data_IF_631155769632
#
_entry.id   IF_631155769632
#
_cell.length_a   1.000
_cell.length_b   1.000
_cell.length_c   1.000
_cell.angle_alpha   90.00
_cell.angle_beta   90.00
_cell.angle_gamma   90.00
#
_symmetry.space_group_name_H-M   'P 1'
#
loop_
_entity.id
_entity.type
_entity.pdbx_description
1 polymer ?
#
# COMPACT_ATOMS: atom_id res chain seq x y z
N UNK A 1 4.81 -14.03 -3.20
CA UNK A 1 3.99 -13.31 -2.53
C UNK A 1 4.92 -12.69 -1.15
N UNK A 2 5.73 -13.49 -0.78
CA UNK A 2 6.52 -12.81 0.67
C UNK A 2 7.24 -11.56 0.39
N UNK A 3 7.88 -11.01 -0.63
CA UNK A 3 8.63 -10.08 -1.74
C UNK A 3 7.42 -9.03 -1.73
N UNK A 4 6.45 -9.63 -1.87
CA UNK A 4 5.07 -8.38 -2.42
C UNK A 4 4.88 -7.69 -1.22
N UNK A 5 4.65 -8.86 0.16
CA UNK A 5 4.24 -8.19 1.62
C UNK A 5 5.15 -7.45 1.91
N UNK A 6 6.46 -7.84 1.99
CA UNK A 6 7.64 -6.76 1.90
C UNK A 6 7.66 -5.66 1.80
N UNK A 7 7.39 -6.04 0.32
CA UNK A 7 7.22 -4.29 0.04
C UNK A 7 6.08 -3.37 0.35
N UNK A 8 4.99 -3.69 0.70
CA UNK A 8 4.01 -2.94 1.27
C UNK A 8 4.68 -2.93 2.74
N UNK A 9 5.90 -3.92 3.40
CA UNK A 9 6.01 -2.93 4.76
C UNK A 9 6.88 -2.09 3.94
N UNK A 10 7.88 -2.26 3.82
CA UNK A 10 8.70 -1.19 3.53
C UNK A 10 8.09 0.40 2.88
N UNK A 11 7.51 0.10 2.03
CA UNK A 11 6.43 1.44 1.68
C UNK A 11 5.93 1.95 3.08
N UNK A 12 5.26 1.03 4.23
CA UNK A 12 4.78 1.76 5.26
C UNK A 12 5.86 2.74 6.00
N UNK A 13 6.95 1.89 6.26
CA UNK A 13 8.09 2.45 6.84
C UNK A 13 8.56 4.02 5.85
N UNK A 14 9.09 3.83 4.58
CA UNK A 14 8.70 5.54 4.21
C UNK A 14 7.56 6.04 4.64
N UNK A 15 6.19 5.79 4.55
CA UNK A 15 5.59 6.66 4.81
C UNK A 15 4.88 6.96 6.40
N UNK A 16 5.85 5.82 7.41
CA UNK A 16 5.93 6.72 8.30
C UNK A 16 7.37 7.19 9.00
N UNK A 17 8.22 7.07 8.44
CA UNK A 17 9.58 8.19 8.45
C UNK A 17 8.54 9.50 8.38
N UNK A 18 7.98 9.97 7.24
CA UNK A 18 6.99 11.17 7.34
C UNK A 18 6.46 11.97 8.11
N UNK A 19 6.40 10.86 9.49
CA UNK A 19 5.91 11.94 10.86
C UNK A 19 7.02 12.92 11.30
N UNK A 20 8.54 12.10 11.09
CA UNK A 20 9.96 12.80 11.56
C UNK A 20 10.69 13.92 10.75
N UNK A 21 10.47 15.29 11.39
CA UNK A 21 11.20 16.29 10.43
C UNK A 21 12.70 15.37 10.17
N UNK A 22 13.57 15.90 9.05
CA UNK A 22 14.55 15.09 8.70
C UNK A 22 14.74 13.68 8.38
N UNK A 23 13.75 12.78 8.23
CA UNK A 23 13.86 11.34 7.69
C UNK A 23 12.74 11.59 6.66
N UNK A 24 11.47 12.73 6.26
CA UNK A 24 10.48 12.83 5.90
C UNK A 24 10.28 13.29 4.09
N UNK A 25 11.87 13.46 3.81
CA UNK A 25 12.32 13.34 2.37
C UNK A 25 11.65 12.69 1.20
N UNK A 26 11.80 11.23 1.08
CA UNK A 26 10.90 10.33 0.68
C UNK A 26 9.60 10.28 0.65
N UNK A 27 8.81 11.07 1.45
CA UNK A 27 6.96 10.50 1.60
C UNK A 27 6.90 12.46 1.19
N UNK A 28 7.50 12.98 1.20
CA UNK A 28 7.57 14.05 0.63
C UNK A 28 7.54 14.20 -0.66
N UNK A 29 8.64 13.67 -1.37
CA UNK A 29 8.95 13.48 -3.08
C UNK A 29 7.53 13.16 -3.15
N UNK A 30 7.26 11.54 -2.87
CA UNK A 30 6.16 10.51 -3.22
C UNK A 30 4.73 11.47 -3.18
N UNK A 31 4.32 12.60 -1.90
CA UNK A 31 2.82 12.79 -1.95
C UNK A 31 2.81 14.22 -3.12
N UNK A 32 3.97 14.91 -3.47
CA UNK A 32 4.04 15.38 -4.43
C UNK A 32 3.45 15.07 -6.09
N UNK A 33 5.08 14.14 -6.12
CA UNK A 33 4.16 13.27 -6.90
C UNK A 33 2.85 12.86 -7.41
N UNK A 34 2.98 12.63 -6.09
CA UNK A 34 0.72 12.19 -6.17
C UNK A 34 -0.16 12.85 -6.60
N UNK A 35 0.24 14.12 -5.77
CA UNK A 35 -0.73 15.32 -6.16
C UNK A 35 -0.47 16.13 -7.23
N UNK A 36 1.20 16.03 -7.42
CA UNK A 36 1.32 16.87 -8.83
C UNK A 36 1.59 18.08 -8.43
N UNK A 37 1.93 18.67 -7.36
CA UNK A 37 2.64 19.24 -6.54
C UNK A 37 3.78 20.52 -7.24
N UNK A 38 4.01 21.46 -6.68
CA UNK A 38 5.34 22.02 -7.15
C UNK A 38 6.26 21.38 -5.79
N UNK A 39 7.54 20.98 -6.73
CA UNK A 39 8.69 20.65 -5.78
C UNK A 39 8.91 21.63 -4.84
N UNK A 40 9.27 21.17 -3.52
CA UNK A 40 9.25 21.76 -2.28
C UNK A 40 7.87 22.05 -1.64
N UNK A 41 6.64 21.39 -1.90
CA UNK A 41 5.79 21.49 -1.73
C UNK A 41 5.53 21.16 0.08
N UNK A 42 4.82 22.13 0.74
CA UNK A 42 4.82 22.42 2.21
C UNK A 42 3.85 21.22 2.75
N UNK A 43 3.63 20.04 2.23
CA UNK A 43 2.55 19.01 2.65
C UNK A 43 2.50 18.62 3.86
N UNK A 44 3.50 18.10 4.32
CA UNK A 44 4.05 17.72 5.84
C UNK A 44 4.18 19.39 6.97
N UNK A 45 4.35 20.35 6.65
CA UNK A 45 4.61 21.46 7.02
C UNK A 45 3.49 21.16 8.24
N UNK A 46 2.19 21.09 7.83
CA UNK A 46 1.26 21.00 8.47
C UNK A 46 1.45 19.52 9.84
N UNK A 47 1.02 20.01 10.68
CA UNK A 47 1.55 19.29 12.36
C UNK A 47 0.03 17.82 11.67
N UNK A 48 -1.03 18.34 11.49
CA UNK A 48 -2.30 17.36 11.34
C UNK A 48 -2.12 16.37 10.06
N UNK A 49 -1.30 16.67 9.25
CA UNK A 49 -0.86 15.94 7.91
C UNK A 49 0.59 15.20 8.15
N UNK A 50 1.19 15.96 8.59
CA UNK A 50 2.25 15.01 9.20
C UNK A 50 1.84 13.71 9.83
N UNK A 51 1.05 14.00 11.10
CA UNK A 51 0.74 12.99 12.07
C UNK A 51 -0.21 11.90 11.34
N UNK A 52 -0.76 12.38 10.02
CA UNK A 52 -1.75 11.49 9.34
C UNK A 52 -1.17 10.54 8.54
N UNK A 53 0.26 11.33 7.59
CA UNK A 53 0.67 10.32 6.87
C UNK A 53 1.86 9.68 7.67
N UNK A 54 2.32 9.65 9.10
CA UNK A 54 2.90 8.63 9.81
C UNK A 54 2.20 7.67 10.15
N UNK A 55 1.05 7.77 10.84
CA UNK A 55 0.04 7.33 11.23
C UNK A 55 -0.33 5.55 10.14
N UNK A 56 -0.69 6.74 8.62
CA UNK A 56 -1.27 5.46 7.43
C UNK A 56 -0.01 4.65 7.28
N UNK A 57 1.70 5.55 7.64
CA UNK A 57 2.69 4.51 7.47
C UNK A 57 2.80 2.75 8.53
N UNK A 58 2.00 3.07 9.76
CA UNK A 58 1.93 2.69 10.69
C UNK A 58 0.79 1.39 10.44
N UNK A 59 -0.26 1.68 9.82
CA UNK A 59 -0.95 1.20 9.56
C UNK A 59 -0.88 0.02 8.70
N UNK A 60 -0.07 0.54 7.17
CA UNK A 60 0.69 0.01 6.03
C UNK A 60 1.56 -1.16 6.60
N UNK A 61 2.65 -1.09 7.43
CA UNK A 61 3.40 -1.96 8.18
C UNK A 61 2.84 -2.90 8.85
N UNK A 62 1.40 -2.70 9.61
CA UNK A 62 1.14 -3.47 10.55
C UNK A 62 -0.32 -4.52 9.07
N UNK A 63 -0.14 -4.38 8.44
CA UNK A 63 -1.16 -4.66 7.43
C UNK A 63 -0.32 -5.65 6.54
N UNK A 64 1.02 -5.18 6.28
CA UNK A 64 2.05 -5.81 5.69
C UNK A 64 2.61 -6.40 6.31
N UNK A 65 3.10 -6.82 7.59
CA UNK A 65 3.29 -7.83 8.61
C UNK A 65 2.58 -8.78 8.90
N UNK A 66 0.95 -8.47 9.09
CA UNK A 66 -0.15 -9.31 8.91
C UNK A 66 -0.10 -10.23 7.94
N UNK A 67 0.01 -10.20 6.57
CA UNK A 67 0.16 -10.71 5.30
C UNK A 67 1.21 -11.65 5.93
N UNK A 68 2.54 -11.05 5.57
CA UNK A 68 3.87 -12.01 5.98
C UNK A 68 3.53 -12.95 6.54
N UNK A 69 3.20 -12.95 8.16
CA UNK A 69 3.10 -13.62 8.96
C UNK A 69 1.86 -14.49 8.62
N UNK A 70 0.88 -14.52 8.16
CA UNK A 70 -0.44 -15.31 7.95
C UNK A 70 0.00 -16.06 6.29
N UNK A 71 0.69 -15.79 5.31
CA UNK A 71 0.75 -16.04 4.52
C UNK A 71 0.73 -17.95 4.52
N UNK A 72 1.84 -18.82 5.58
CA UNK A 72 1.29 -20.01 5.62
C UNK A 72 -0.18 -20.36 5.95
N UNK A 73 -0.65 -20.05 6.75
CA UNK A 73 -2.39 -20.00 6.72
C UNK A 73 -3.26 -19.73 5.69
N UNK A 74 -2.62 -18.68 4.86
CA UNK A 74 -3.37 -18.57 3.30
C UNK A 74 -2.93 -19.90 2.55
N UNK A 75 -1.78 -20.03 2.51
CA UNK A 75 -1.37 -21.55 1.76
C UNK A 75 -2.04 -22.67 2.36
N UNK A 76 -1.69 -22.96 3.42
CA UNK A 76 -2.72 -24.47 4.20
C UNK A 76 -4.16 -24.23 4.39
N UNK A 77 -4.93 -22.83 3.68
CA UNK A 77 -6.52 -22.84 3.32
C UNK A 77 -6.72 -22.99 1.62
N UNK A 78 -5.51 -22.67 1.09
CA UNK A 78 -5.91 -23.38 -0.36
C UNK A 78 -6.68 -22.48 -0.93
N UNK A 79 -7.40 -22.46 -1.89
CA UNK A 79 -8.00 -21.21 -2.69
C UNK A 79 -9.19 -20.50 -1.93
N UNK A 80 -9.74 -20.53 -0.19
CA UNK A 80 -10.36 -19.98 0.09
C UNK A 80 -9.81 -18.73 0.73
N UNK A 81 -8.53 -19.34 1.22
CA UNK A 81 -7.77 -17.96 1.77
C UNK A 81 -7.12 -17.50 0.90
N UNK A 82 -6.58 -17.81 -0.40
CA UNK A 82 -6.44 -16.62 -1.49
C UNK A 82 -7.68 -16.11 -2.25
N UNK A 83 -9.05 -16.51 -2.13
CA UNK A 83 -9.92 -15.66 -2.35
C UNK A 83 -10.11 -14.28 -0.97
N UNK A 84 -9.98 -14.75 -0.07
CA UNK A 84 -10.50 -14.01 0.69
C UNK A 84 -8.56 -12.74 0.92
N UNK A 85 -8.01 -12.93 0.68
CA UNK A 85 -6.70 -12.02 0.53
C UNK A 85 -7.21 -11.26 -1.05
N UNK A 86 -7.81 -11.95 -2.01
CA UNK A 86 -7.62 -11.12 -3.00
C UNK A 86 -8.49 -10.48 -2.70
N UNK A 87 -9.78 -10.95 -2.55
CA UNK A 87 -11.46 -9.77 -2.06
C UNK A 87 -10.40 -8.35 -1.17
N UNK A 88 -9.83 -8.60 -0.20
CA UNK A 88 -9.15 -7.89 0.79
C UNK A 88 -8.60 -6.95 -0.24
N UNK A 89 -7.69 -7.33 -1.25
CA UNK A 89 -7.02 -6.26 -1.62
C UNK A 89 -7.67 -5.58 -2.88
N UNK A 90 -8.71 -6.27 -3.32
CA UNK A 90 -9.64 -5.46 -4.30
C UNK A 90 -10.57 -4.77 -3.93
N UNK A 91 -11.19 -4.62 -2.67
CA UNK A 91 -11.70 -3.59 -1.85
C UNK A 91 -10.89 -2.60 -1.53
N UNK A 92 -9.53 -2.57 -1.35
CA UNK A 92 -8.65 -1.60 -0.54
C UNK A 92 -8.22 -0.92 -2.10
N UNK A 93 -7.88 -1.48 -2.76
CA UNK A 93 -7.29 -0.91 -4.56
C UNK A 93 -8.99 -0.09 -4.81
N UNK A 94 -10.32 -0.54 -4.87
CA UNK A 94 -11.33 0.04 -6.02
C UNK A 94 -11.67 1.43 -5.08
N UNK A 95 -11.18 1.22 -2.94
CA UNK A 95 -11.14 2.43 -2.30
C UNK A 95 -10.62 3.37 -2.53
N UNK A 96 -9.29 2.84 -2.07
CA UNK A 96 -7.80 3.89 -2.59
C UNK A 96 -8.09 4.72 -3.45
N UNK A 97 -8.21 4.07 -4.78
CA UNK A 97 -7.77 4.63 -5.87
C UNK A 97 -8.83 5.47 -6.11
N UNK A 98 -10.24 5.57 -5.67
CA UNK A 98 -11.48 6.23 -5.82
C UNK A 98 -11.43 7.79 -4.99
N UNK A 99 -10.78 7.62 -3.92
CA UNK A 99 -10.19 8.36 -2.86
C UNK A 99 -9.11 9.02 -3.94
N UNK A 100 -8.22 8.36 -4.12
CA UNK A 100 -6.73 9.33 -4.94
C UNK A 100 -7.30 9.95 -6.29
N UNK A 101 -7.68 9.57 -6.63
CA UNK A 101 -9.04 10.28 -8.08
C UNK A 101 -9.49 11.37 -7.58
N UNK A 102 -10.57 11.23 -6.81
CA UNK A 102 -11.27 12.14 -6.53
C UNK A 102 -11.01 13.36 -5.44
N UNK A 103 -9.86 13.45 -4.65
CA UNK A 103 -8.97 14.20 -4.25
C UNK A 103 -7.93 15.19 -5.02
N UNK A 104 -7.43 14.33 -6.21
CA UNK A 104 -6.82 15.25 -6.80
C UNK A 104 -5.24 14.45 -7.18
N UNK A 105 -5.19 13.26 -6.08
CA UNK A 105 -3.67 12.55 -6.50
C UNK A 105 -4.15 11.46 -7.24
N UNK A 106 -4.54 11.60 -8.73
CA UNK A 106 -4.60 10.65 -8.94
C UNK A 106 -3.47 9.96 -9.80
N UNK A 107 -2.23 10.45 -9.63
CA UNK A 107 -1.43 9.72 -9.73
C UNK A 107 -0.53 8.17 -8.93
N UNK A 108 -1.38 8.39 -7.78
CA UNK A 108 -1.23 7.28 -6.59
C UNK A 108 -2.02 6.36 -7.27
N UNK A 109 -3.29 5.76 -8.16
CA UNK A 109 -3.95 5.54 -8.70
C UNK A 109 -2.85 4.05 -9.45
N UNK A 110 -2.19 5.05 -10.31
CA UNK A 110 -1.16 4.39 -10.68
C UNK A 110 -0.31 3.58 -9.96
N UNK A 111 0.40 4.17 -8.89
CA UNK A 111 0.92 3.29 -7.76
C UNK A 111 0.10 2.04 -7.58
N UNK A 112 -1.00 2.66 -7.38
CA UNK A 112 -2.32 1.35 -6.69
C UNK A 112 -1.95 0.15 -7.55
N UNK A 113 -2.04 0.22 -8.98
CA UNK A 113 -2.73 -0.07 -9.74
C UNK A 113 -1.47 -1.41 -10.06
N UNK A 114 0.38 -0.38 -10.22
CA UNK A 114 1.14 -1.08 -10.06
C UNK A 114 1.59 -2.37 -8.66
N UNK A 115 0.91 -2.17 -7.70
CA UNK A 115 0.97 -3.04 -6.67
C UNK A 115 0.09 -4.25 -6.83
N UNK A 116 -1.13 -3.86 -6.90
CA UNK A 116 -2.05 -4.64 -7.55
C UNK A 116 -1.75 -5.73 -8.38
N UNK A 117 -1.24 -5.27 -9.83
CA UNK A 117 -0.58 -6.05 -10.95
C UNK A 117 0.68 -7.07 -9.93
N UNK A 118 1.44 -6.64 -9.12
CA UNK A 118 2.20 -7.19 -8.47
C UNK A 118 2.18 -8.02 -7.59
N UNK A 119 1.25 -8.25 -7.09
CA UNK A 119 0.03 -9.14 -6.56
C UNK A 119 -0.69 -10.03 -7.46
N UNK A 120 -1.21 -9.87 -8.25
CA UNK A 120 -2.40 -10.57 -9.26
C UNK A 120 -1.34 -11.62 -9.99
N UNK A 121 -0.35 -11.25 -10.76
CA UNK A 121 0.64 -11.90 -11.56
C UNK A 121 1.04 -13.33 -11.17
N UNK A 122 1.83 -13.31 -9.78
CA UNK A 122 2.14 -14.59 -8.87
C UNK A 122 0.95 -15.23 -8.83
N UNK A 123 0.13 -14.75 -7.98
CA UNK A 123 -1.48 -15.27 -7.62
C UNK A 123 -2.27 -16.33 -8.79
N UNK A 124 -2.52 -15.42 -10.34
CA UNK A 124 -3.04 -16.18 -11.28
C UNK A 124 -1.77 -17.20 -11.58
N UNK A 125 -0.40 -16.66 -11.90
CA UNK A 125 0.54 -17.83 -12.74
C UNK A 125 0.39 -18.98 -11.89
N UNK A 126 0.44 -18.67 -10.35
CA UNK A 126 0.54 -20.40 -9.39
C UNK A 126 -1.05 -21.25 -9.41
N UNK A 127 -2.02 -20.99 -9.83
CA UNK A 127 -3.44 -21.51 -10.15
C UNK A 127 -3.86 -21.26 -8.43
N UNK A 128 -3.84 -20.28 -7.74
CA UNK A 128 -3.81 -20.09 -6.21
C UNK A 128 -5.26 -19.94 -6.09
N UNK A 129 -6.16 -19.47 -7.39
CA UNK A 129 -7.52 -19.43 -7.01
C UNK A 129 -8.09 -20.79 -7.31
N UNK A 130 -7.75 -21.60 -8.33
CA UNK A 130 -8.33 -22.25 -8.95
C UNK A 130 -9.09 -23.65 -8.62
N UNK A 131 -8.77 -24.09 -7.45
CA UNK A 131 -9.27 -25.51 -6.34
C UNK A 131 -9.55 -24.96 -5.35
N UNK A 132 -11.09 -25.69 -5.24
CA UNK A 132 -11.80 -26.01 -3.98
C UNK A 132 -11.89 -27.23 -3.61
#
# INVERSE_FOLDING_TARGET
MTVWAWGVVAFGVLLAAGAFPGLDGPARNLLTLFGNLPAGGAILDERAMRFAVGLMGAVTIGWGLTIVFLLPVIFAAGAKGWRAMTLALMVWYVIDSFISISTGFAANAVSNTALAIAYFIPVLASGALRTS
#
